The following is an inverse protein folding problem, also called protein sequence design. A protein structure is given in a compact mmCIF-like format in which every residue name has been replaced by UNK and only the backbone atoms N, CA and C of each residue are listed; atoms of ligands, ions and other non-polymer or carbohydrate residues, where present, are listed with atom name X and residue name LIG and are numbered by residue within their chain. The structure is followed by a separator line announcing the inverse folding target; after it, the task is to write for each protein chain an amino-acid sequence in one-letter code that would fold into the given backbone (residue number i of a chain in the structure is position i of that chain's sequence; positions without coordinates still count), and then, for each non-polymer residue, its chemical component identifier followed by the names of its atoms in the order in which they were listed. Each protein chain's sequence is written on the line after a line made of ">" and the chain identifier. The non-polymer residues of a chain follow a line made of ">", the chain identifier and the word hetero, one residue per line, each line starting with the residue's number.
data_IF_346331662735
#
_entry.id   IF_346331662735
#
_cell.length_a   1.000
_cell.length_b   1.000
_cell.length_c   1.000
_cell.angle_alpha   90.00
_cell.angle_beta   90.00
_cell.angle_gamma   90.00
#
_symmetry.space_group_name_H-M   'P 1'
#
loop_
_entity.id
_entity.type
_entity.pdbx_description
1 polymer ?
#
# COMPACT_ATOMS: atom_id res chain seq x y z
N UNK A 1 -7.65 -23.35 3.63
CA UNK A 1 -7.23 -21.67 3.95
C UNK A 1 -7.63 -21.34 2.75
N UNK A 2 -6.99 -21.87 1.60
CA UNK A 2 -6.70 -20.75 0.46
C UNK A 2 -8.14 -20.95 -0.32
N UNK A 3 -9.32 -21.84 -0.79
CA UNK A 3 -10.64 -21.50 -1.26
C UNK A 3 -11.74 -20.56 -0.39
N UNK A 4 -11.81 -20.47 0.55
CA UNK A 4 -12.25 -19.48 1.59
C UNK A 4 -12.05 -18.16 1.31
N UNK A 5 -10.60 -17.61 1.61
CA UNK A 5 -9.95 -16.63 0.97
C UNK A 5 -10.09 -16.10 -0.52
N UNK A 6 -10.59 -17.06 -1.53
CA UNK A 6 -10.84 -17.08 -3.01
C UNK A 6 -12.50 -16.61 -3.25
N UNK A 7 -13.02 -17.35 -2.04
CA UNK A 7 -14.48 -16.90 -1.98
C UNK A 7 -14.81 -15.52 -1.77
N UNK A 8 -14.11 -15.36 -0.60
CA UNK A 8 -14.04 -13.83 0.24
C UNK A 8 -13.73 -12.56 -0.59
N UNK A 9 -12.84 -13.08 -1.51
CA UNK A 9 -12.72 -11.90 -2.58
C UNK A 9 -13.53 -11.73 -3.57
N UNK A 10 -14.11 -13.00 -4.01
CA UNK A 10 -15.18 -12.72 -5.16
C UNK A 10 -16.39 -12.14 -4.59
N UNK A 11 -16.47 -12.61 -3.21
CA UNK A 11 -18.31 -12.10 -2.41
C UNK A 11 -17.85 -10.64 -2.62
N UNK A 12 -16.45 -10.14 -1.68
CA UNK A 12 -16.45 -8.69 -1.17
C UNK A 12 -16.44 -8.01 -2.88
N UNK A 13 -15.76 -8.22 -3.96
CA UNK A 13 -15.67 -7.80 -5.23
C UNK A 13 -16.91 -7.37 -5.66
N UNK A 14 -17.95 -8.41 -5.45
CA UNK A 14 -19.49 -7.92 -6.31
C UNK A 14 -19.89 -7.35 -5.11
N UNK A 15 -20.42 -7.45 -3.77
CA UNK A 15 -20.91 -6.71 -2.83
C UNK A 15 -20.21 -5.35 -2.63
N UNK A 16 -18.78 -5.22 -2.53
CA UNK A 16 -18.29 -4.08 -2.28
C UNK A 16 -16.97 -3.65 -3.60
N UNK A 17 -17.36 -3.49 -4.75
CA UNK A 17 -16.14 -3.39 -5.43
C UNK A 17 -16.02 -1.73 -4.87
N UNK A 18 -16.09 -1.04 -3.78
CA UNK A 18 -15.29 0.28 -3.65
C UNK A 18 -14.24 -0.19 -3.07
N UNK A 19 -14.80 -1.16 -1.91
CA UNK A 19 -13.59 -1.73 -1.16
C UNK A 19 -11.93 -2.23 -1.95
N UNK A 20 -12.82 -3.42 -2.39
CA UNK A 20 -11.85 -3.38 -3.51
C UNK A 20 -10.90 -2.50 -4.68
N UNK A 21 -11.61 -1.48 -4.63
CA UNK A 21 -10.64 -0.23 -5.53
C UNK A 21 -10.03 0.27 -4.52
N UNK A 22 -10.17 0.39 -3.42
CA UNK A 22 -9.55 1.28 -2.55
C UNK A 22 -8.17 0.39 -2.01
N UNK A 23 -8.62 -0.75 -1.79
CA UNK A 23 -7.76 -1.52 -1.57
C UNK A 23 -6.28 -1.59 -2.77
N UNK A 24 -6.79 -1.99 -4.02
CA UNK A 24 -5.92 -2.00 -5.22
C UNK A 24 -5.20 -0.50 -5.06
N UNK A 25 -5.87 0.56 -4.83
CA UNK A 25 -5.25 1.88 -4.71
C UNK A 25 -3.93 1.88 -3.70
N UNK A 26 -4.73 1.37 -2.47
CA UNK A 26 -3.62 1.85 -1.38
C UNK A 26 -2.14 0.75 -1.67
N UNK A 27 -2.37 -0.42 -2.43
CA UNK A 27 -1.08 -1.45 -3.03
C UNK A 27 -0.62 -0.79 -4.39
N UNK A 28 -0.93 -0.23 -4.91
CA UNK A 28 0.12 0.64 -5.85
C UNK A 28 0.33 1.70 -5.06
N UNK A 29 -0.36 2.77 -4.17
CA UNK A 29 0.31 3.83 -3.34
C UNK A 29 1.50 3.42 -2.50
N UNK A 30 1.46 2.09 -2.02
CA UNK A 30 2.83 1.91 -1.44
C UNK A 30 3.89 1.00 -1.94
N UNK A 31 3.18 0.81 -3.55
CA UNK A 31 4.51 0.45 -3.99
C UNK A 31 5.24 1.63 -5.03
N UNK A 32 4.54 2.54 -5.32
CA UNK A 32 5.01 4.23 -5.59
C UNK A 32 5.78 4.73 -4.50
N UNK A 33 5.40 4.70 -2.92
CA UNK A 33 6.36 5.30 -1.85
C UNK A 33 7.53 4.69 -1.86
N UNK A 34 7.59 3.52 -1.84
CA UNK A 34 8.52 2.62 -1.87
C UNK A 34 9.52 2.87 -3.47
N UNK A 35 9.16 2.87 -4.23
CA UNK A 35 10.06 3.18 -5.38
C UNK A 35 10.43 5.08 -5.43
N UNK A 36 9.51 6.00 -4.46
CA UNK A 36 9.95 6.94 -4.45
C UNK A 36 11.69 7.19 -3.05
N UNK A 37 11.24 6.50 -2.23
CA UNK A 37 12.14 6.46 -0.59
C UNK A 37 14.03 5.66 -1.56
N UNK A 38 13.50 4.62 -2.46
CA UNK A 38 14.46 4.65 -3.23
C UNK A 38 15.24 5.43 -3.83
N UNK A 39 14.51 5.85 -4.49
CA UNK A 39 15.16 7.36 -5.46
C UNK A 39 15.68 8.34 -4.55
N UNK A 40 15.35 8.75 -3.41
CA UNK A 40 15.35 9.70 -2.75
C UNK A 40 16.69 9.04 -2.28
N UNK A 41 16.92 8.03 -1.75
CA UNK A 41 18.26 7.76 -1.20
C UNK A 41 19.09 7.63 -2.39
N UNK A 42 18.98 6.63 -3.54
CA UNK A 42 19.71 7.06 -4.88
C UNK A 42 20.20 8.39 -5.17
N UNK A 43 19.61 9.86 -5.19
CA UNK A 43 19.68 10.99 -5.54
C UNK A 43 20.41 11.48 -4.05
N UNK A 44 20.53 11.65 -2.98
CA UNK A 44 21.51 11.58 -2.02
C UNK A 44 22.81 10.74 -2.09
N UNK A 45 22.70 9.65 -1.93
CA UNK A 45 23.96 9.05 -2.59
C UNK A 45 24.86 9.40 -3.48
N UNK A 46 24.25 9.95 -4.53
CA UNK A 46 24.75 10.28 -5.98
C UNK A 46 25.49 11.53 -5.80
N UNK A 47 24.45 12.23 -5.03
CA UNK A 47 25.36 14.19 -4.38
C UNK A 47 25.95 13.86 -3.26
N UNK A 48 26.06 12.98 -2.20
CA UNK A 48 27.25 12.90 -1.31
C UNK A 48 28.35 12.41 -2.36
N UNK A 49 28.25 11.13 -3.33
CA UNK A 49 29.42 11.27 -4.04
C UNK A 49 29.99 12.06 -4.77
N UNK A 50 28.95 13.07 -5.41
CA UNK A 50 29.86 13.84 -6.25
C UNK A 50 29.98 15.19 -5.93
N UNK A 51 29.55 15.35 -4.60
CA UNK A 51 30.22 16.62 -3.67
C UNK A 51 31.68 16.35 -3.34
N UNK A 52 32.62 17.12 -4.15
CA UNK A 52 34.06 16.93 -3.86
C UNK A 52 34.32 18.60 -3.37
N UNK A 53 34.68 18.81 -2.15
CA UNK A 53 34.78 20.07 -1.24
C UNK A 53 33.86 20.27 -0.29
N UNK A 54 34.08 21.56 0.70
CA UNK A 54 33.45 21.57 1.86
C UNK A 54 31.98 21.87 1.53
N UNK A 55 31.42 20.87 1.69
CA UNK A 55 29.58 20.78 1.90
C UNK A 55 28.69 22.09 2.04
N UNK A 56 29.57 22.53 3.47
CA UNK A 56 28.60 23.59 4.45
C UNK A 56 28.31 24.95 2.99
N UNK A 57 29.37 24.85 2.27
CA UNK A 57 29.34 26.07 1.32
C UNK A 57 28.35 25.92 0.12
N UNK A 58 27.59 24.59 -0.21
CA UNK A 58 27.09 24.65 -1.02
C UNK A 58 25.26 24.53 -0.72
N UNK A 59 24.78 25.73 -0.50
CA UNK A 59 23.72 26.06 0.13
C UNK A 59 22.62 25.13 -0.74
N UNK A 60 23.13 25.11 -2.30
CA UNK A 60 22.08 24.71 -3.02
C UNK A 60 22.02 22.79 -2.93
N UNK A 61 22.98 22.34 -2.18
CA UNK A 61 23.33 20.93 -1.72
C UNK A 61 22.37 20.77 -0.22
N UNK A 62 22.49 21.75 0.62
CA UNK A 62 22.27 21.88 2.03
C UNK A 62 20.46 21.77 1.81
N UNK A 63 19.98 22.84 1.00
CA UNK A 63 18.40 22.92 0.40
C UNK A 63 17.87 21.48 -0.01
N UNK A 64 18.61 20.86 -0.71
CA UNK A 64 17.99 19.63 -1.38
C UNK A 64 17.99 18.65 -0.32
N UNK A 65 19.01 18.59 0.56
CA UNK A 65 19.29 17.42 0.96
C UNK A 65 18.13 17.34 2.71
N UNK A 66 17.52 18.88 2.72
CA UNK A 66 16.73 19.18 3.33
C UNK A 66 15.06 18.64 3.01
N UNK A 67 15.32 19.07 1.45
CA UNK A 67 13.63 18.96 0.94
C UNK A 67 13.95 17.15 0.43
N UNK A 68 14.72 16.52 0.47
CA UNK A 68 14.98 14.99 0.37
C UNK A 68 14.35 14.61 1.54
N UNK A 69 15.13 14.66 2.90
CA UNK A 69 14.70 14.59 4.31
C UNK A 69 13.27 14.70 4.60
N UNK A 70 12.77 15.73 4.33
CA UNK A 70 11.23 16.34 4.26
C UNK A 70 10.54 15.66 3.90
N UNK A 71 10.48 15.21 2.78
CA UNK A 71 10.11 13.78 1.27
C UNK A 71 9.56 12.74 2.19
N UNK A 72 10.84 12.50 2.24
CA UNK A 72 11.15 11.06 3.16
C UNK A 72 10.50 10.93 4.42
N UNK A 73 10.07 11.83 5.28
CA UNK A 73 9.89 11.92 6.39
C UNK A 73 8.03 11.67 6.23
N UNK A 74 7.58 12.84 5.18
CA UNK A 74 6.20 12.84 4.74
C UNK A 74 5.69 11.37 4.11
N UNK A 75 6.62 10.94 3.48
CA UNK A 75 6.69 9.72 2.57
C UNK A 75 5.92 8.64 3.51
N UNK A 76 7.14 8.67 4.88
CA UNK A 76 6.86 7.57 6.09
C UNK A 76 6.13 7.22 6.85
N UNK A 77 5.45 8.73 6.90
CA UNK A 77 4.00 8.85 7.41
C UNK A 77 2.56 8.15 6.96
N UNK A 78 2.73 9.00 5.69
CA UNK A 78 1.78 8.31 4.93
C UNK A 78 1.73 6.60 4.35
N UNK A 79 3.21 6.21 4.53
CA UNK A 79 3.23 4.50 4.51
C UNK A 79 2.68 4.03 5.31
N UNK A 80 2.88 4.13 7.03
CA UNK A 80 1.85 3.90 7.68
C UNK A 80 0.93 4.53 8.27
N UNK A 81 0.05 5.43 7.47
CA UNK A 81 -1.26 5.77 7.52
C UNK A 81 -2.14 4.71 6.28
N UNK A 82 -1.44 4.42 5.23
CA UNK A 82 -1.61 3.54 4.13
C UNK A 82 -1.92 1.77 4.97
N UNK A 83 -0.52 1.56 5.99
CA UNK A 83 -0.51 -0.04 6.60
C UNK A 83 -1.72 0.19 7.18
N UNK A 84 -1.77 1.25 8.20
CA UNK A 84 -3.47 0.93 9.11
C UNK A 84 -4.73 0.90 8.60
N UNK A 85 -4.98 2.22 7.53
CA UNK A 85 -5.89 1.52 6.30
C UNK A 85 -6.32 0.30 5.69
N UNK A 86 -4.95 -0.27 5.34
CA UNK A 86 -5.01 -1.69 4.84
C UNK A 86 -5.54 -2.54 5.39
N UNK A 87 -5.26 -2.35 6.96
CA UNK A 87 -5.87 -3.44 8.20
C UNK A 87 -7.08 -3.26 8.42
N UNK A 88 -7.65 -2.24 8.47
CA UNK A 88 -9.25 -1.30 8.71
C UNK A 88 -10.32 -2.23 7.75
N UNK A 89 -9.47 -2.10 5.75
CA UNK A 89 -9.99 -2.33 5.12
C UNK A 89 -10.09 -3.96 5.00
N UNK A 90 -9.05 -5.06 5.65
CA UNK A 90 -9.41 -6.27 5.87
C UNK A 90 -10.27 -6.28 6.97
N UNK A 91 -10.22 -5.76 8.09
CA UNK A 91 -11.05 -6.12 9.39
C UNK A 91 -12.31 -6.11 8.42
N UNK A 92 -12.59 -4.86 7.81
CA UNK A 92 -14.14 -4.66 7.24
C UNK A 92 -14.62 -5.98 6.08
N UNK A 93 -13.48 -6.29 5.33
CA UNK A 93 -13.94 -7.44 4.55
C UNK A 93 -14.08 -8.85 5.24
N UNK A 94 -13.61 -9.13 6.77
CA UNK A 94 -13.67 -10.00 7.36
C UNK A 94 -15.43 -10.41 7.79
N UNK A 95 -16.14 -9.22 7.68
CA UNK A 95 -17.18 -8.76 7.90
C UNK A 95 -18.36 -9.60 7.07
N UNK A 96 -17.68 -9.77 5.85
CA UNK A 96 -18.10 -10.45 4.58
C UNK A 96 -17.91 -12.17 5.14
N UNK A 97 -17.07 -12.89 5.82
CA UNK A 97 -17.03 -14.06 5.75
C UNK A 97 -18.36 -14.74 5.76
N UNK A 98 -18.89 -14.34 7.06
CA UNK A 98 -20.39 -15.02 6.76
C UNK A 98 -21.17 -15.36 5.29
N UNK A 99 -21.27 -14.08 4.85
CA UNK A 99 -22.12 -14.22 3.57
C UNK A 99 -20.97 -14.71 2.55
N UNK A 100 -19.85 -14.96 2.48
CA UNK A 100 -19.20 -15.95 1.63
C UNK A 100 -19.08 -17.40 2.02
N UNK A 101 -19.18 -17.69 3.37
CA UNK A 101 -19.55 -18.71 3.15
C UNK A 101 -20.86 -19.12 2.80
N UNK A 102 -22.03 -18.37 3.47
CA UNK A 102 -23.47 -18.95 2.85
C UNK A 102 -24.05 -19.01 1.47
N UNK A 103 -22.84 -17.80 0.55
CA UNK A 103 -23.02 -18.20 -1.08
C UNK A 103 -22.35 -18.98 -1.56
N UNK A 104 -21.47 -19.63 -0.77
CA UNK A 104 -20.71 -20.82 -1.15
C UNK A 104 -21.72 -21.83 -0.99
N UNK A 105 -22.61 -21.55 0.05
CA UNK A 105 -23.72 -23.45 0.22
C UNK A 105 -24.60 -23.36 -1.07
N UNK A 106 -25.15 -22.14 -1.66
CA UNK A 106 -26.28 -22.67 -2.46
C UNK A 106 -26.27 -23.38 -3.59
N UNK A 107 -24.79 -23.11 -4.18
CA UNK A 107 -24.64 -23.73 -5.25
C UNK A 107 -24.48 -25.21 -5.29
N UNK A 108 -24.16 -25.46 -3.75
CA UNK A 108 -23.65 -27.08 -3.46
C UNK A 108 -24.78 -28.18 -3.25
N UNK A 109 -26.44 -27.32 -3.18
CA UNK A 109 -27.45 -27.75 -2.42
C UNK A 109 -28.19 -28.12 -4.02
N UNK A 110 -27.63 -27.49 -5.16
CA UNK A 110 -28.39 -27.83 -6.07
C UNK A 110 -27.75 -29.02 -6.86
N UNK A 111 -26.97 -29.19 -6.77
CA UNK A 111 -26.68 -30.63 -7.82
C UNK A 111 -26.75 -32.05 -6.92
N UNK A 112 -27.88 -31.94 -5.83
CA UNK A 112 -28.10 -33.54 -5.50
C UNK A 112 -29.76 -33.03 -5.06
N UNK A 113 -30.63 -32.71 -6.28
CA UNK A 113 -31.95 -32.63 -6.39
C UNK A 113 -32.19 -33.40 -7.29
#
# INVERSE_FOLDING_TARGET
>A
DGLEDQLLAEVVKVERPDLEALKSQLTQQQNEFKILLLKLEDGLLFRLQSAEGNFVEDDSLVRNLETTKRTSSEVEVKAREAVITSKNIDSARELYRPNAIRLAVPQVKCLKG
#
